data_IF_164821753106
#
_entry.id   IF_164821753106
#
_cell.length_a   1.000
_cell.length_b   1.000
_cell.length_c   1.000
_cell.angle_alpha   90.00
_cell.angle_beta   90.00
_cell.angle_gamma   90.00
#
_symmetry.space_group_name_H-M   'P 1'
#
loop_
_entity.id
_entity.type
_entity.pdbx_description
1 polymer ?
#
# COMPACT_ATOMS: atom_id res chain seq x y z
N UNK A 1 -41.98 -18.16 26.67
CA UNK A 1 -41.82 -19.15 25.48
C UNK A 1 -43.20 -18.16 24.55
N UNK A 2 -42.71 -17.59 23.51
CA UNK A 2 -43.49 -16.82 22.46
C UNK A 2 -44.59 -15.37 23.19
N UNK A 3 -43.65 -14.58 23.02
CA UNK A 3 -44.81 -13.10 22.37
C UNK A 3 -43.74 -11.96 23.39
N UNK A 4 -42.04 -11.56 22.75
CA UNK A 4 -42.05 -10.25 23.04
C UNK A 4 -40.67 -10.28 21.90
N UNK A 5 -41.18 -10.54 21.11
CA UNK A 5 -40.20 -10.62 19.96
C UNK A 5 -40.61 -9.72 18.55
N UNK A 6 -41.23 -8.85 18.85
CA UNK A 6 -41.81 -7.52 17.28
C UNK A 6 -41.82 -6.27 17.56
N UNK A 7 -41.49 -5.66 19.13
CA UNK A 7 -41.79 -4.64 19.27
C UNK A 7 -40.44 -3.28 19.16
N UNK A 8 -38.86 -3.95 18.77
CA UNK A 8 -37.86 -2.88 18.95
C UNK A 8 -36.73 -3.17 17.85
N UNK A 9 -37.46 -3.38 16.47
CA UNK A 9 -36.79 -3.26 15.08
C UNK A 9 -36.82 -2.39 14.44
N UNK A 10 -37.62 -1.07 14.43
CA UNK A 10 -38.14 -0.31 13.71
C UNK A 10 -37.43 1.24 14.20
N UNK A 11 -36.53 1.05 15.78
CA UNK A 11 -35.55 2.54 16.28
C UNK A 11 -34.44 2.59 15.62
N UNK A 12 -33.32 1.66 15.09
CA UNK A 12 -31.66 2.10 14.53
C UNK A 12 -32.18 2.08 12.83
N UNK A 13 -33.02 3.09 12.64
CA UNK A 13 -32.81 3.12 10.95
C UNK A 13 -31.53 4.20 11.08
N UNK A 14 -30.82 4.86 10.54
CA UNK A 14 -29.98 5.86 10.64
C UNK A 14 -30.88 6.84 9.75
N UNK A 15 -30.79 8.14 9.90
CA UNK A 15 -31.42 9.03 8.85
C UNK A 15 -31.14 9.45 7.53
N UNK A 16 -29.99 8.45 7.25
CA UNK A 16 -29.35 8.41 5.84
C UNK A 16 -29.68 7.33 4.84
N UNK A 17 -30.61 6.12 5.88
CA UNK A 17 -31.21 5.12 5.15
C UNK A 17 -32.82 5.66 4.89
N UNK A 18 -33.22 6.35 5.66
CA UNK A 18 -34.74 7.30 4.98
C UNK A 18 -34.47 8.60 3.97
N UNK A 19 -33.23 9.14 4.05
CA UNK A 19 -32.93 9.72 2.72
C UNK A 19 -32.56 9.14 1.50
N UNK A 20 -31.93 8.28 1.20
CA UNK A 20 -31.67 7.32 0.65
C UNK A 20 -32.60 6.80 -0.09
N UNK A 21 -33.83 6.25 0.59
CA UNK A 21 -34.76 6.38 -0.30
C UNK A 21 -36.27 6.99 -0.64
N UNK A 22 -35.68 8.41 0.17
CA UNK A 22 -36.44 9.31 -0.62
C UNK A 22 -35.79 10.00 -2.02
N UNK A 23 -34.31 10.20 -2.16
CA UNK A 23 -34.08 10.44 -3.65
C UNK A 23 -33.07 9.14 -3.92
N UNK A 24 -33.48 8.83 -4.54
CA UNK A 24 -32.42 7.28 -5.30
C UNK A 24 -31.42 7.73 -5.89
N UNK A 25 -31.55 9.38 -6.78
CA UNK A 25 -30.67 9.73 -7.45
C UNK A 25 -29.20 10.42 -6.63
N UNK A 26 -29.36 10.43 -5.40
CA UNK A 26 -28.20 10.97 -4.22
C UNK A 26 -27.54 10.07 -4.43
N UNK A 27 -26.30 10.28 -5.39
CA UNK A 27 -25.16 9.27 -4.99
C UNK A 27 -24.41 8.70 -3.69
N UNK A 28 -24.46 10.04 -3.10
CA UNK A 28 -23.82 9.83 -1.45
C UNK A 28 -25.11 8.52 -0.35
N UNK A 29 -26.30 9.28 -0.87
CA UNK A 29 -27.21 8.53 0.24
C UNK A 29 -27.03 6.82 -0.55
N UNK A 30 -26.95 6.58 -1.51
CA UNK A 30 -26.52 5.26 -1.95
C UNK A 30 -25.69 4.67 -2.18
N UNK A 31 -24.29 5.21 -1.87
CA UNK A 31 -23.08 4.93 -1.36
C UNK A 31 -22.87 4.31 0.17
N UNK A 32 -23.48 5.38 0.80
CA UNK A 32 -23.82 4.91 2.52
C UNK A 32 -24.50 4.19 2.59
N UNK A 33 -25.85 3.67 2.16
CA UNK A 33 -26.44 2.47 2.01
C UNK A 33 -26.07 1.33 1.58
N UNK A 34 -25.53 1.13 0.45
CA UNK A 34 -24.58 0.40 0.37
C UNK A 34 -23.28 -0.46 1.17
N UNK A 35 -22.53 0.44 1.57
CA UNK A 35 -21.73 -0.01 2.64
C UNK A 35 -22.27 -0.49 4.12
N UNK A 36 -23.42 -0.01 4.05
CA UNK A 36 -24.24 -0.67 5.43
C UNK A 36 -24.48 -2.21 5.48
N UNK A 37 -24.45 -3.07 3.96
CA UNK A 37 -25.59 -3.99 3.56
C UNK A 37 -24.98 -5.06 2.59
N UNK A 38 -23.67 -4.67 2.56
CA UNK A 38 -22.75 -6.04 1.77
C UNK A 38 -22.45 -7.16 2.74
N UNK A 39 -22.72 -6.97 4.16
CA UNK A 39 -21.88 -7.92 5.17
C UNK A 39 -22.82 -8.65 5.12
N UNK A 40 -22.37 -10.40 4.58
CA UNK A 40 -22.84 -11.69 4.69
C UNK A 40 -24.60 -12.11 4.63
N UNK A 41 -25.25 -11.83 3.18
CA UNK A 41 -26.40 -12.23 3.19
C UNK A 41 -26.18 -12.88 1.88
N UNK A 42 -25.59 -14.26 1.55
CA UNK A 42 -25.37 -14.60 0.05
C UNK A 42 -27.05 -15.70 0.42
N UNK A 43 -28.10 -15.56 0.89
CA UNK A 43 -28.77 -16.63 0.85
C UNK A 43 -30.84 -15.56 0.99
N UNK A 44 -30.50 -14.13 0.82
CA UNK A 44 -31.82 -13.38 0.57
C UNK A 44 -32.03 -13.11 -0.85
N UNK A 45 -33.26 -13.49 -1.12
CA UNK A 45 -33.80 -13.32 -2.89
C UNK A 45 -33.20 -11.86 -3.19
N UNK A 46 -33.28 -11.66 -4.29
CA UNK A 46 -32.87 -10.76 -5.02
C UNK A 46 -33.31 -9.33 -4.69
N UNK A 47 -32.30 -8.45 -3.94
CA UNK A 47 -32.51 -7.81 -3.16
C UNK A 47 -32.25 -6.08 -4.09
N UNK A 48 -32.71 -5.33 -4.06
CA UNK A 48 -32.21 -4.19 -5.45
C UNK A 48 -31.43 -3.31 -4.36
N UNK A 49 -31.27 -3.63 -3.02
CA UNK A 49 -30.31 -3.05 -2.56
C UNK A 49 -28.44 -3.64 -3.12
N UNK A 50 -29.09 -4.95 -3.01
CA UNK A 50 -27.11 -5.65 -3.82
C UNK A 50 -26.89 -5.24 -4.83
N UNK A 51 -28.24 -5.29 -5.97
CA UNK A 51 -27.89 -4.40 -7.36
C UNK A 51 -27.33 -2.76 -7.26
N UNK A 52 -27.77 -2.58 -6.22
CA UNK A 52 -26.73 -0.85 -6.16
C UNK A 52 -25.47 -0.72 -5.71
N UNK A 53 -25.52 -1.93 -4.47
CA UNK A 53 -24.06 -2.39 -4.00
C UNK A 53 -23.26 -2.65 -5.27
N UNK A 54 -23.35 -3.73 -5.95
CA UNK A 54 -22.57 -4.34 -6.76
C UNK A 54 -22.43 -3.06 -8.34
N UNK A 55 -23.01 -2.07 -8.35
CA UNK A 55 -23.11 -1.16 -8.78
C UNK A 55 -21.82 -0.40 -8.86
N UNK A 56 -22.13 0.13 -7.54
CA UNK A 56 -21.29 1.49 -6.57
C UNK A 56 -20.10 0.33 -6.44
N UNK A 57 -19.32 -0.93 -6.48
CA UNK A 57 -18.63 -1.47 -6.81
C UNK A 57 -18.08 -1.91 -7.79
N UNK A 58 -18.78 -1.66 -8.65
CA UNK A 58 -18.32 -1.88 -10.20
C UNK A 58 -17.90 -0.38 -10.66
N UNK A 59 -18.66 0.49 -10.37
CA UNK A 59 -18.03 2.10 -10.36
C UNK A 59 -16.74 2.24 -9.57
N UNK A 60 -16.50 2.02 -8.37
CA UNK A 60 -15.00 2.31 -7.80
C UNK A 60 -14.32 1.47 -8.68
N UNK A 61 -14.26 -0.08 -9.12
CA UNK A 61 -13.82 -0.85 -9.67
C UNK A 61 -13.04 -0.12 -11.08
N UNK A 62 -14.26 0.26 -11.95
CA UNK A 62 -14.22 1.18 -12.90
C UNK A 62 -12.61 2.85 -12.43
N UNK A 63 -12.76 3.42 -11.38
CA UNK A 63 -12.40 4.35 -11.04
C UNK A 63 -11.06 4.28 -10.23
N UNK A 64 -10.79 3.14 -9.77
CA UNK A 64 -9.94 2.11 -9.36
C UNK A 64 -8.86 2.02 -10.55
N UNK A 65 -9.33 1.59 -11.52
CA UNK A 65 -8.33 0.91 -12.45
C UNK A 65 -8.02 2.02 -13.52
N UNK A 66 -8.55 3.44 -13.35
CA UNK A 66 -7.71 4.49 -14.11
C UNK A 66 -7.05 4.87 -13.59
N UNK A 67 -7.16 5.36 -11.53
CA UNK A 67 -5.82 6.16 -11.03
C UNK A 67 -5.14 5.63 -10.23
N UNK A 68 -5.83 3.99 -10.17
CA UNK A 68 -4.78 3.49 -9.12
C UNK A 68 -5.68 3.90 -7.08
N UNK A 69 -6.45 3.22 -6.58
CA UNK A 69 -6.65 3.03 -5.14
C UNK A 69 -5.74 2.65 -4.17
N UNK A 70 -5.42 3.26 -2.94
CA UNK A 70 -5.10 2.86 -1.83
C UNK A 70 -6.21 1.93 -1.37
N UNK A 71 -5.68 0.96 -0.86
CA UNK A 71 -6.31 -0.44 -0.28
C UNK A 71 -5.66 -0.50 1.32
N UNK A 72 -6.46 -0.22 2.53
CA UNK A 72 -6.28 -0.04 3.78
C UNK A 72 -6.54 -1.40 4.36
N UNK A 73 -5.87 -2.23 5.38
CA UNK A 73 -6.75 -3.67 5.59
C UNK A 73 -6.62 -2.73 7.39
N UNK A 74 -7.87 -3.40 8.39
CA UNK A 74 -7.55 -3.41 9.43
C UNK A 74 -8.40 -4.44 9.65
N UNK A 75 -7.32 -5.48 10.12
CA UNK A 75 -7.34 -6.59 10.73
C UNK A 75 -8.31 -6.76 12.24
N UNK A 76 -8.39 -5.98 12.63
CA UNK A 76 -8.90 -5.42 14.41
C UNK A 76 -10.26 -4.22 14.43
N UNK A 77 -10.61 -3.87 14.58
CA UNK A 77 -11.53 -3.02 15.84
C UNK A 77 -10.57 -1.77 16.68
N UNK A 78 -9.92 -2.10 16.85
CA UNK A 78 -8.57 -1.00 17.52
C UNK A 78 -7.70 -0.18 16.31
N UNK A 79 -7.89 -0.19 14.96
CA UNK A 79 -6.67 0.47 14.58
C UNK A 79 -7.79 1.63 13.89
N UNK A 80 -8.48 2.25 14.69
CA UNK A 80 -9.12 3.35 13.70
C UNK A 80 -8.59 4.15 13.99
N UNK A 81 -7.94 4.69 15.59
CA UNK A 81 -6.88 5.83 15.36
C UNK A 81 -6.12 5.79 14.84
N UNK A 82 -5.09 4.90 14.49
CA UNK A 82 -4.32 5.04 13.47
C UNK A 82 -4.64 4.98 12.06
N UNK A 83 -5.66 4.43 11.57
CA UNK A 83 -6.25 4.74 9.94
C UNK A 83 -6.34 6.66 10.13
N UNK A 84 -7.39 7.09 11.12
CA UNK A 84 -7.35 8.81 11.26
C UNK A 84 -6.29 9.42 11.09
N UNK A 85 -5.45 8.64 11.61
CA UNK A 85 -3.95 9.64 11.61
C UNK A 85 -2.96 9.23 10.28
N UNK A 86 -3.39 8.37 9.76
CA UNK A 86 -2.93 8.01 8.50
C UNK A 86 -3.98 8.72 7.44
N UNK A 87 -5.02 8.94 7.30
CA UNK A 87 -6.11 9.64 6.83
C UNK A 87 -5.84 10.68 6.55
N UNK A 88 -5.59 11.66 7.50
CA UNK A 88 -5.35 13.05 7.75
C UNK A 88 -4.17 13.53 7.09
N UNK A 89 -3.13 12.44 6.73
CA UNK A 89 -1.56 12.52 6.34
C UNK A 89 -1.29 12.35 4.88
N UNK A 90 -2.41 11.01 4.34
CA UNK A 90 -2.45 10.73 3.38
C UNK A 90 -3.48 11.94 2.60
N UNK A 91 -4.41 12.35 2.84
CA UNK A 91 -5.36 13.43 2.39
C UNK A 91 -5.33 15.04 2.48
N UNK A 92 -3.50 15.35 2.92
CA UNK A 92 -2.46 16.44 2.80
C UNK A 92 -2.91 17.23 1.60
N UNK A 93 -3.02 18.66 1.14
CA UNK A 93 -1.93 18.73 -0.13
C UNK A 93 -1.03 18.55 -0.96
N UNK A 94 -0.08 18.48 0.42
CA UNK A 94 1.24 18.15 0.22
C UNK A 94 1.68 16.91 0.17
N UNK A 95 0.79 15.74 0.27
CA UNK A 95 1.04 14.58 -0.37
C UNK A 95 0.90 14.48 -1.26
N UNK A 96 2.33 13.71 -2.31
CA UNK A 96 2.49 13.34 -3.99
C UNK A 96 2.48 12.41 -3.95
N UNK A 97 2.28 11.38 -4.92
CA UNK A 97 2.38 10.26 -4.83
C UNK A 97 3.44 10.26 -6.27
N UNK A 98 4.54 8.87 -6.79
CA UNK A 98 4.99 8.83 -7.22
C UNK A 98 5.17 8.51 -9.28
N UNK A 99 3.52 8.71 -8.73
CA UNK A 99 2.99 9.08 -10.46
C UNK A 99 2.52 10.66 -10.96
N UNK A 100 2.77 11.37 -9.81
CA UNK A 100 2.86 12.77 -9.54
C UNK A 100 1.48 13.07 -9.19
N UNK A 101 0.41 12.38 -8.91
CA UNK A 101 -1.20 12.43 -8.78
C UNK A 101 -0.84 12.82 -7.13
N UNK A 102 -2.10 13.64 -6.77
CA UNK A 102 -2.62 14.29 -5.53
C UNK A 102 -3.43 13.00 -4.82
N UNK A 103 -3.46 13.30 -3.27
CA UNK A 103 -3.85 11.90 -2.63
C UNK A 103 -5.30 12.80 -2.64
N UNK A 104 -6.20 13.88 -2.55
CA UNK A 104 -7.11 14.23 -3.12
C UNK A 104 -7.92 13.63 -4.13
N UNK A 105 -7.12 12.88 -4.99
CA UNK A 105 -7.90 12.77 -6.14
C UNK A 105 -7.92 11.22 -5.96
N UNK A 106 -7.52 10.48 -4.94
CA UNK A 106 -7.16 8.91 -5.35
C UNK A 106 -8.58 8.47 -4.13
N UNK A 107 -9.20 7.00 -4.27
CA UNK A 107 -10.42 6.34 -3.69
C UNK A 107 -9.38 6.18 -2.79
N UNK A 108 -9.52 5.89 -1.36
CA UNK A 108 -9.13 5.04 -0.31
C UNK A 108 -10.33 3.94 0.12
N UNK A 109 -9.86 2.60 -0.05
CA UNK A 109 -10.68 1.59 0.36
C UNK A 109 -10.05 0.91 1.52
N UNK A 110 -11.42 1.23 2.48
CA UNK A 110 -10.68 0.28 4.15
C UNK A 110 -11.77 -0.89 4.05
N UNK A 111 -10.93 -1.94 4.04
CA UNK A 111 -11.15 -3.37 4.08
C UNK A 111 -11.13 -3.35 6.11
N UNK A 112 -12.16 -3.86 6.82
CA UNK A 112 -12.12 -3.75 8.64
C UNK A 112 -13.38 -4.79 8.68
N UNK A 113 -12.65 -5.36 9.71
CA UNK A 113 -13.33 -6.82 9.82
C UNK A 113 -14.29 -6.28 11.33
N UNK A 114 -14.86 -4.49 11.66
CA UNK A 114 -15.62 -4.19 12.03
C UNK A 114 -16.20 -3.21 11.55
N UNK A 115 -17.45 -3.13 12.05
CA UNK A 115 -18.20 -1.39 11.18
C UNK A 115 -17.47 -0.48 11.90
N UNK A 116 -17.34 0.56 11.48
CA UNK A 116 -16.69 2.02 11.35
C UNK A 116 -17.11 2.53 12.56
N UNK A 117 -16.46 3.00 13.47
CA UNK A 117 -17.03 3.80 14.69
C UNK A 117 -17.91 5.52 13.98
N UNK A 118 -19.16 6.14 15.13
CA UNK A 118 -19.64 6.83 14.31
C UNK A 118 -19.26 8.21 13.34
N UNK A 119 -18.27 8.40 14.07
CA UNK A 119 -17.33 9.58 14.05
C UNK A 119 -16.22 9.45 12.50
N UNK A 120 -15.70 8.33 12.13
CA UNK A 120 -15.21 7.52 11.44
C UNK A 120 -15.77 7.23 10.12
N UNK A 121 -17.31 6.65 10.28
CA UNK A 121 -18.07 6.40 9.31
C UNK A 121 -18.76 7.52 8.73
N UNK A 122 -18.35 8.84 9.61
CA UNK A 122 -19.37 10.65 8.61
C UNK A 122 -18.24 10.63 8.12
N UNK A 123 -17.00 10.29 8.00
CA UNK A 123 -15.87 10.67 6.92
C UNK A 123 -16.30 10.09 5.49
N UNK A 124 -17.03 8.98 5.24
CA UNK A 124 -17.19 8.22 4.05
C UNK A 124 -17.65 9.41 3.12
N UNK A 125 -17.18 9.59 1.97
CA UNK A 125 -17.06 10.49 0.99
C UNK A 125 -16.80 9.83 -0.31
N UNK A 126 -17.30 10.44 -1.58
CA UNK A 126 -16.93 9.97 -2.90
C UNK A 126 -15.67 9.30 -2.54
N UNK A 127 -14.56 9.66 -2.36
CA UNK A 127 -13.03 8.97 -1.97
C UNK A 127 -12.83 8.33 -0.58
N UNK A 128 -13.84 7.90 0.14
CA UNK A 128 -13.50 6.79 1.40
C UNK A 128 -14.55 5.65 1.64
N UNK A 129 -14.26 4.92 1.18
CA UNK A 129 -14.93 3.61 0.96
C UNK A 129 -14.85 2.70 2.36
N UNK A 130 -15.65 2.04 3.14
CA UNK A 130 -15.78 1.26 3.51
C UNK A 130 -16.30 0.08 3.28
N UNK A 131 -15.08 -1.14 3.36
CA UNK A 131 -15.98 -2.49 3.08
C UNK A 131 -15.46 -3.48 4.39
N UNK A 132 -16.64 -3.38 4.82
CA UNK A 132 -16.99 -4.61 6.56
C UNK A 132 -16.90 -6.72 5.71
N UNK A 133 -15.61 -6.86 6.28
CA UNK A 133 -15.82 -8.19 6.20
C UNK A 133 -14.21 -8.90 6.85
N UNK A 134 -14.30 -10.10 6.45
CA UNK A 134 -13.42 -10.73 7.24
C UNK A 134 -11.92 -10.65 6.40
N UNK A 135 -11.21 -9.52 6.84
CA UNK A 135 -10.02 -9.45 6.22
C UNK A 135 -8.75 -10.66 5.69
N UNK A 136 -9.22 -11.28 6.68
CA UNK A 136 -7.94 -12.81 6.15
C UNK A 136 -8.75 -13.81 5.84
N UNK A 137 -9.72 -13.28 4.39
CA UNK A 137 -10.36 -13.99 3.10
C UNK A 137 -10.20 -13.60 2.44
N UNK A 138 -9.77 -14.22 1.52
CA UNK A 138 -9.31 -13.44 -0.03
C UNK A 138 -10.50 -13.31 -0.88
N UNK A 139 -12.04 -13.67 -0.68
CA UNK A 139 -12.92 -13.14 -1.26
C UNK A 139 -13.27 -11.42 -0.75
N UNK A 140 -13.18 -10.95 0.26
CA UNK A 140 -12.92 -9.51 0.66
C UNK A 140 -11.65 -8.41 -0.03
N UNK A 141 -10.76 -9.34 -0.18
CA UNK A 141 -9.63 -9.11 -0.79
C UNK A 141 -9.33 -8.58 -2.07
N UNK A 142 -10.32 -9.21 -3.31
CA UNK A 142 -10.80 -9.41 -4.11
C UNK A 142 -11.98 -8.16 -4.21
N UNK A 143 -13.01 -8.08 -3.55
CA UNK A 143 -13.60 -7.10 -3.39
C UNK A 143 -13.57 -5.91 -3.09
N UNK A 144 -12.08 -5.67 -2.26
CA UNK A 144 -11.51 -4.46 -2.49
C UNK A 144 -10.40 -3.78 -3.83
N UNK A 145 -10.67 -4.71 -4.24
CA UNK A 145 -9.39 -4.54 -5.50
C UNK A 145 -8.45 -4.69 -5.75
N UNK A 146 -8.14 -5.67 -4.68
CA UNK A 146 -6.26 -5.40 -4.61
C UNK A 146 -5.37 -5.52 -5.29
N UNK A 147 -5.71 -6.08 -6.84
CA UNK A 147 -4.81 -6.42 -7.70
C UNK A 147 -4.86 -4.92 -8.71
N UNK A 148 -5.63 -4.27 -8.41
CA UNK A 148 -5.47 -2.77 -9.21
C UNK A 148 -5.14 -1.90 -7.93
N UNK A 149 -4.78 -1.72 -6.67
CA UNK A 149 -4.24 -1.19 -5.79
C UNK A 149 -3.04 -0.36 -6.23
N UNK A 150 -2.88 0.89 -6.15
CA UNK A 150 -1.43 1.67 -6.11
C UNK A 150 -1.08 0.86 -4.96
N UNK A 151 -1.09 1.06 -3.91
CA UNK A 151 -0.56 0.62 -2.62
C UNK A 151 -1.60 0.00 -2.14
N UNK A 152 -1.11 -1.12 -0.84
CA UNK A 152 -1.72 -1.69 0.42
C UNK A 152 -1.31 -1.09 1.83
N UNK A 153 -1.60 -0.90 2.78
CA UNK A 153 -1.14 -0.64 3.57
C UNK A 153 -2.14 -1.73 4.54
N UNK A 154 -0.94 -2.90 5.31
CA UNK A 154 -2.29 -3.38 6.72
C UNK A 154 -1.49 -2.76 7.89
N UNK A 155 -2.77 -2.28 8.60
CA UNK A 155 -1.98 -1.50 9.72
C UNK A 155 -2.09 -2.65 10.79
N UNK A 156 -1.18 -2.71 12.03
CA UNK A 156 -0.92 -3.75 13.06
C UNK A 156 -2.50 -3.08 14.02
N UNK A 157 -3.12 -3.85 14.03
CA UNK A 157 -4.10 -4.28 15.17
C UNK A 157 -3.57 -4.85 16.58
N UNK A 158 -3.92 -4.90 18.13
CA UNK A 158 -3.71 -4.81 18.62
C UNK A 158 -3.27 -6.91 18.39
N UNK A 159 -2.25 -7.42 19.02
CA UNK A 159 -1.09 -8.73 18.85
C UNK A 159 -2.39 -9.50 19.61
N UNK A 160 -3.05 -10.55 19.00
CA UNK A 160 -3.95 -11.69 19.13
C UNK A 160 -3.24 -12.59 20.62
N UNK A 161 -1.91 -12.65 20.98
CA UNK A 161 -1.16 -12.97 21.75
C UNK A 161 -0.05 -12.26 22.61
N UNK A 162 0.57 -12.60 23.55
CA UNK A 162 2.19 -12.01 24.07
C UNK A 162 3.19 -12.60 23.28
N UNK A 163 2.97 -14.13 22.77
CA UNK A 163 4.17 -14.88 22.12
C UNK A 163 4.76 -13.93 21.11
N UNK A 164 5.38 -13.91 21.43
CA UNK A 164 6.27 -12.68 20.12
C UNK A 164 5.95 -13.39 18.38
N UNK A 165 6.39 -14.47 18.39
CA UNK A 165 6.08 -15.46 17.12
C UNK A 165 4.57 -15.09 16.80
N UNK A 166 3.71 -15.12 17.25
CA UNK A 166 2.38 -14.98 16.90
C UNK A 166 1.53 -13.83 16.83
N UNK A 167 2.47 -12.80 17.59
CA UNK A 167 1.79 -11.41 17.61
C UNK A 167 1.29 -10.88 16.13
N UNK A 168 2.22 -11.29 15.00
CA UNK A 168 1.49 -10.17 13.48
C UNK A 168 0.87 -11.82 12.61
N UNK A 169 0.50 -12.90 13.15
CA UNK A 169 0.27 -13.82 12.54
C UNK A 169 -0.67 -13.24 11.03
N UNK A 170 -2.12 -12.67 11.77
CA UNK A 170 -3.04 -12.51 10.70
C UNK A 170 -2.42 -11.17 9.20
N UNK A 171 -1.37 -10.46 10.20
CA UNK A 171 -0.74 -9.54 9.08
C UNK A 171 0.12 -10.35 7.65
N UNK A 172 0.87 -11.45 8.55
CA UNK A 172 1.98 -12.74 8.06
C UNK A 172 0.79 -12.78 6.91
N UNK A 173 -0.29 -13.60 7.56
CA UNK A 173 -1.36 -14.50 6.25
C UNK A 173 -1.75 -13.40 5.44
N UNK A 174 -2.29 -12.11 5.76
CA UNK A 174 -2.65 -11.42 4.77
C UNK A 174 -1.90 -11.08 3.40
N UNK A 175 -0.56 -10.35 4.07
CA UNK A 175 0.60 -10.11 3.12
C UNK A 175 0.86 -11.46 1.90
N UNK A 176 1.17 -12.78 2.85
CA UNK A 176 1.29 -14.02 1.57
C UNK A 176 0.59 -14.07 1.26
N UNK A 177 -1.10 -13.89 1.25
CA UNK A 177 -2.33 -14.38 0.41
C UNK A 177 -2.43 -12.68 -0.90
N UNK A 178 -1.62 -12.20 -0.07
CA UNK A 178 -2.12 -10.58 -1.50
C UNK A 178 -0.60 -10.97 -2.24
N UNK A 179 0.70 -11.40 -1.58
CA UNK A 179 1.92 -11.88 -2.73
C UNK A 179 1.58 -12.89 -3.47
N UNK A 180 1.06 -13.69 -2.62
CA UNK A 180 0.84 -15.48 -4.07
C UNK A 180 -0.29 -14.88 -5.09
N UNK A 181 -1.40 -13.64 -5.15
CA UNK A 181 -2.15 -13.79 -6.18
C UNK A 181 -1.96 -12.54 -7.15
N UNK A 182 -0.64 -11.63 -6.79
CA UNK A 182 -0.30 -10.61 -7.64
C UNK A 182 0.92 -11.61 -8.40
N UNK A 183 0.66 -12.50 -8.61
CA UNK A 183 1.39 -13.48 -9.77
C UNK A 183 3.14 -12.96 -10.24
N UNK A 184 3.74 -12.46 -8.99
CA UNK A 184 4.80 -12.34 -9.48
C UNK A 184 4.98 -10.71 -9.54
N UNK A 185 4.02 -10.35 -9.39
CA UNK A 185 4.73 -8.22 -9.45
C UNK A 185 4.16 -8.34 -8.08
N UNK A 186 5.45 -7.78 -7.52
CA UNK A 186 5.12 -7.02 -5.91
C UNK A 186 4.58 -6.02 -6.17
N UNK A 187 3.31 -6.52 -5.36
CA UNK A 187 2.49 -5.44 -4.54
C UNK A 187 2.65 -4.57 -3.55
N UNK A 188 2.69 -3.08 -3.99
CA UNK A 188 3.37 -2.19 -2.88
C UNK A 188 2.91 -2.24 -1.59
N UNK A 189 2.48 -3.52 -1.23
CA UNK A 189 2.23 -3.61 0.19
C UNK A 189 3.12 -2.86 1.39
N UNK A 190 2.74 -1.99 2.35
CA UNK A 190 3.12 -1.39 3.38
C UNK A 190 2.71 -2.57 4.64
N UNK A 191 3.15 -3.50 5.32
CA UNK A 191 3.18 -3.74 6.45
C UNK A 191 3.38 -3.32 7.65
N UNK A 192 2.55 -2.96 8.97
CA UNK A 192 2.63 -2.47 10.01
C UNK A 192 3.08 -4.02 10.90
N UNK A 193 3.72 -3.76 12.15
CA UNK A 193 4.25 -5.67 12.71
C UNK A 193 4.95 -4.63 13.58
N UNK A 194 4.24 -5.98 14.90
CA UNK A 194 5.03 -5.70 16.22
C UNK A 194 6.34 -6.13 16.33
N UNK A 195 6.62 -6.97 15.45
CA UNK A 195 7.75 -7.45 15.65
C UNK A 195 8.55 -8.15 14.28
N UNK A 196 9.27 -7.83 14.15
CA UNK A 196 10.64 -7.93 12.87
C UNK A 196 10.69 -9.41 12.66
N UNK A 197 11.34 -10.00 13.78
CA UNK A 197 10.76 -11.41 13.54
C UNK A 197 10.28 -12.22 13.07
N UNK A 198 9.01 -11.76 13.05
CA UNK A 198 7.67 -12.52 12.44
C UNK A 198 7.60 -12.20 10.89
N UNK A 199 8.63 -11.39 10.08
CA UNK A 199 9.22 -11.14 9.04
C UNK A 199 9.99 -12.97 8.47
N UNK A 200 10.52 -13.17 9.07
CA UNK A 200 11.14 -14.57 8.92
C UNK A 200 10.21 -15.86 8.84
N UNK A 201 9.01 -15.52 9.05
CA UNK A 201 7.49 -16.15 8.78
C UNK A 201 7.11 -16.20 7.46
N UNK A 202 7.27 -14.68 6.70
CA UNK A 202 6.92 -14.42 5.60
C UNK A 202 7.66 -15.58 4.82
N UNK A 203 7.07 -15.84 3.00
CA UNK A 203 7.06 -16.84 2.57
C UNK A 203 8.02 -15.37 1.22
N UNK A 204 9.51 -15.94 0.90
CA UNK A 204 9.79 -15.27 0.38
C UNK A 204 9.61 -15.98 -1.31
N UNK A 205 8.36 -15.51 -1.80
CA UNK A 205 7.93 -15.70 -3.24
C UNK A 205 8.79 -14.88 -4.41
N UNK A 206 9.31 -14.27 -4.12
CA UNK A 206 10.30 -14.14 -5.04
C UNK A 206 11.15 -14.63 -5.72
N UNK A 207 12.04 -15.76 -5.03
CA UNK A 207 12.61 -17.17 -5.02
C UNK A 207 11.97 -18.08 -5.98
N UNK A 208 11.11 -18.09 -5.55
CA UNK A 208 10.39 -19.36 -6.00
C UNK A 208 9.79 -19.18 -7.19
N UNK A 209 9.52 -17.89 -8.44
CA UNK A 209 9.36 -17.74 -9.46
C UNK A 209 10.76 -17.89 -10.08
N UNK A 210 11.78 -17.98 -9.83
CA UNK A 210 13.04 -17.74 -10.17
C UNK A 210 13.20 -19.69 -10.88
N UNK A 211 12.86 -20.51 -9.77
CA UNK A 211 12.79 -21.77 -10.03
C UNK A 211 11.83 -22.43 -10.96
N UNK A 212 11.05 -21.47 -11.57
CA UNK A 212 10.48 -22.29 -12.60
C UNK A 212 10.50 -21.60 -14.24
N UNK A 213 11.69 -20.43 -13.87
CA UNK A 213 12.26 -20.17 -15.23
C UNK A 213 13.26 -21.26 -15.25
N UNK A 214 13.44 -22.02 -16.54
CA UNK A 214 14.80 -22.35 -16.95
C UNK A 214 15.79 -21.86 -17.20
N UNK A 215 16.19 -21.31 -15.61
CA UNK A 215 17.47 -20.82 -15.77
C UNK A 215 18.48 -22.32 -16.10
N UNK A 216 19.39 -22.35 -17.29
CA UNK A 216 20.55 -23.11 -17.27
C UNK A 216 21.20 -23.64 -16.46
N UNK A 217 20.84 -23.24 -15.09
CA UNK A 217 21.62 -23.33 -13.92
C UNK A 217 22.46 -24.95 -14.19
N UNK A 218 23.57 -24.92 -15.03
CA UNK A 218 24.70 -25.98 -14.76
C UNK A 218 25.37 -25.48 -13.05
N UNK A 219 24.51 -26.13 -12.41
CA UNK A 219 24.96 -26.16 -10.71
C UNK A 219 25.68 -27.40 -10.51
N UNK A 220 26.94 -27.36 -11.35
CA UNK A 220 28.06 -28.00 -10.54
C UNK A 220 28.06 -27.42 -9.60
N UNK A 221 27.93 -27.68 -8.43
CA UNK A 221 28.00 -27.25 -6.65
C UNK A 221 27.78 -25.98 -6.30
N UNK A 222 27.17 -24.93 -6.75
CA UNK A 222 26.49 -23.96 -6.05
C UNK A 222 25.23 -24.50 -5.18
N UNK A 223 25.35 -25.18 -3.60
CA UNK A 223 24.25 -25.38 -2.64
C UNK A 223 24.34 -23.69 -2.46
N UNK A 224 23.09 -23.54 -2.62
CA UNK A 224 22.16 -22.40 -2.07
C UNK A 224 22.19 -23.25 -0.84
N UNK A 225 23.16 -22.22 -0.05
CA UNK A 225 23.30 -21.82 1.08
C UNK A 225 21.77 -21.34 1.47
N UNK A 226 20.57 -21.74 1.90
CA UNK A 226 19.72 -21.40 2.80
C UNK A 226 20.97 -20.58 3.96
N UNK A 227 20.78 -19.29 4.02
CA UNK A 227 21.51 -18.66 5.10
C UNK A 227 20.38 -18.14 5.32
N UNK A 228 20.42 -19.54 7.08
CA UNK A 228 19.61 -18.97 7.98
C UNK A 228 19.63 -17.42 8.63
N UNK A 229 18.35 -17.07 7.93
CA UNK A 229 17.95 -15.28 7.87
C UNK A 229 18.09 -14.91 9.68
N UNK A 230 18.29 -16.00 10.49
CA UNK A 230 18.01 -15.58 12.31
C UNK A 230 19.57 -15.44 12.42
N UNK A 231 19.98 -15.02 11.74
CA UNK A 231 21.55 -14.19 12.43
C UNK A 231 21.96 -13.13 12.31
N UNK A 232 20.88 -12.53 10.96
CA UNK A 232 20.88 -11.14 10.68
C UNK A 232 20.20 -9.93 11.15
N UNK A 233 20.42 -9.00 11.42
CA UNK A 233 20.05 -7.96 12.47
C UNK A 233 18.63 -7.49 11.20
N UNK A 234 17.12 -7.85 12.54
CA UNK A 234 16.25 -7.55 11.36
C UNK A 234 15.71 -6.43 10.48
N UNK A 235 16.85 -5.32 10.71
CA UNK A 235 16.88 -4.12 10.16
C UNK A 235 17.25 -4.35 8.50
N UNK A 236 18.22 -5.15 8.22
CA UNK A 236 18.64 -5.60 7.15
C UNK A 236 17.76 -6.62 6.14
N UNK A 237 16.37 -6.78 6.87
CA UNK A 237 15.72 -7.99 5.87
C UNK A 237 14.92 -7.02 4.63
N UNK A 238 14.98 -7.92 4.02
CA UNK A 238 14.77 -7.19 2.33
C UNK A 238 13.56 -6.51 2.49
N UNK A 239 12.73 -6.90 3.20
CA UNK A 239 10.98 -6.58 3.19
C UNK A 239 11.43 -4.54 4.14
N UNK A 240 12.10 -4.62 4.82
CA UNK A 240 12.33 -3.55 5.69
C UNK A 240 13.10 -1.84 4.74
N UNK A 241 13.72 -3.04 4.35
CA UNK A 241 15.26 -2.53 3.42
C UNK A 241 14.22 -1.79 2.65
N UNK A 242 13.25 -2.52 1.72
CA UNK A 242 12.32 -1.93 0.60
C UNK A 242 11.27 -1.07 1.12
N UNK A 243 11.05 -0.87 2.31
CA UNK A 243 9.82 -0.03 2.97
C UNK A 243 8.73 -0.59 3.13
N UNK A 244 8.68 -2.10 2.91
CA UNK A 244 7.26 -2.84 2.35
C UNK A 244 7.08 -3.00 3.93
N UNK A 245 7.91 -2.84 5.24
CA UNK A 245 7.51 -3.65 6.27
C UNK A 245 7.99 -2.61 7.36
N UNK A 246 7.26 -2.07 8.18
CA UNK A 246 7.70 -0.88 9.26
C UNK A 246 7.67 -1.60 10.88
N UNK A 247 8.11 -1.30 11.58
CA UNK A 247 8.48 -1.47 13.00
C UNK A 247 7.82 -0.40 13.92
N UNK A 248 7.03 -0.44 14.83
CA UNK A 248 7.02 0.70 16.09
C UNK A 248 8.45 1.07 16.70
N UNK A 249 9.50 -0.20 16.92
CA UNK A 249 10.56 -0.62 17.95
C UNK A 249 11.50 0.14 17.12
N UNK A 250 11.74 0.32 15.92
CA UNK A 250 12.51 0.88 15.15
C UNK A 250 12.42 2.72 15.36
N UNK A 251 11.11 2.97 15.51
CA UNK A 251 10.84 4.64 16.10
C UNK A 251 11.60 4.85 17.38
N UNK A 252 11.12 3.82 18.20
CA UNK A 252 11.72 4.19 19.86
C UNK A 252 13.02 4.29 19.81
N UNK A 253 13.97 3.42 18.64
CA UNK A 253 15.47 3.77 18.67
C UNK A 253 15.66 5.22 18.28
N UNK A 254 14.74 5.61 17.32
CA UNK A 254 15.40 6.65 17.04
C UNK A 254 14.61 8.42 18.34
N UNK A 255 13.79 7.45 19.05
CA UNK A 255 13.72 8.27 20.15
C UNK A 255 14.89 8.65 21.08
N UNK A 256 15.00 7.24 21.23
CA UNK A 256 16.15 7.04 22.14
C UNK A 256 17.47 7.91 21.97
N UNK A 257 17.62 7.93 20.37
CA UNK A 257 19.01 8.57 19.99
C UNK A 257 18.82 10.50 20.53
N UNK A 258 17.15 10.91 20.13
CA UNK A 258 17.25 12.21 20.84
C UNK A 258 17.41 12.71 22.18
N UNK A 259 17.56 11.90 22.77
CA UNK A 259 17.81 11.55 24.39
C UNK A 259 19.89 12.83 23.98
N UNK A 260 20.33 12.29 23.12
CA UNK A 260 21.54 12.52 22.82
C UNK A 260 21.83 13.67 21.11
N UNK A 261 20.51 13.71 20.74
CA UNK A 261 20.41 14.76 19.65
C UNK A 261 18.78 14.74 19.76
N UNK A 262 18.18 16.25 20.58
CA UNK A 262 17.25 16.32 20.80
C UNK A 262 16.44 16.56 19.18
N UNK A 263 17.16 17.24 17.84
CA UNK A 263 16.64 17.78 16.91
C UNK A 263 16.26 16.89 15.75
N UNK A 264 16.89 15.72 16.26
CA UNK A 264 16.15 14.33 15.50
C UNK A 264 14.41 14.20 15.61
N UNK A 265 13.94 14.29 17.00
CA UNK A 265 12.64 13.91 16.72
C UNK A 265 11.74 15.27 16.02
N UNK A 266 12.62 16.59 16.41
CA UNK A 266 11.80 18.03 15.21
C UNK A 266 12.51 17.17 14.10
N UNK A 267 12.98 17.20 13.46
CA UNK A 267 13.35 16.71 12.42
C UNK A 267 12.49 15.36 11.14
N UNK A 268 12.13 14.39 12.28
CA UNK A 268 11.21 13.34 12.12
C UNK A 268 10.06 13.52 11.75
N UNK A 269 9.53 14.33 12.69
CA UNK A 269 8.15 15.15 12.94
C UNK A 269 7.77 15.91 11.59
N UNK A 270 8.76 16.80 11.28
CA UNK A 270 9.04 17.61 9.88
C UNK A 270 8.82 17.10 8.86
N UNK A 271 9.71 15.59 8.68
CA UNK A 271 9.73 14.94 7.84
C UNK A 271 8.21 14.08 7.57
N UNK A 272 7.54 13.87 8.75
CA UNK A 272 6.51 13.10 8.48
C UNK A 272 5.47 13.71 8.46
N UNK A 273 4.84 14.92 9.14
CA UNK A 273 3.84 16.11 8.70
C UNK A 273 3.50 16.46 7.29
N UNK A 274 2.71 16.58 7.10
CA UNK A 274 2.10 17.34 5.91
C UNK A 274 2.41 18.66 5.92
N UNK A 275 3.07 19.49 4.99
CA UNK A 275 3.75 20.67 4.89
C UNK A 275 2.59 21.39 5.17
N UNK A 276 2.84 22.57 6.16
CA UNK A 276 1.46 23.38 7.22
C UNK A 276 2.31 24.61 6.91
N UNK A 277 1.71 25.66 7.80
CA UNK A 277 1.77 26.90 8.04
C UNK A 277 3.07 27.01 8.23
N UNK A 278 4.24 26.38 9.11
CA UNK A 278 4.92 26.48 9.54
C UNK A 278 6.41 25.36 8.91
N UNK A 279 5.89 24.61 8.02
CA UNK A 279 6.76 23.89 7.10
C UNK A 279 6.72 24.26 5.32
N UNK A 280 8.08 24.52 5.39
CA UNK A 280 8.13 25.12 3.79
C UNK A 280 8.44 23.97 2.76
N UNK A 281 9.14 22.95 3.68
CA UNK A 281 9.42 21.77 2.39
C UNK A 281 8.32 20.86 2.67
N UNK A 282 8.66 19.72 1.46
CA UNK A 282 7.39 18.76 1.31
C UNK A 282 8.82 17.79 0.89
N UNK A 283 8.02 16.32 1.26
CA UNK A 283 8.56 15.72 0.18
C UNK A 283 8.15 14.86 -0.78
N UNK A 284 8.75 14.49 -1.67
CA UNK A 284 8.30 14.33 -3.44
C UNK A 284 9.13 13.33 -3.86
N UNK A 285 8.35 12.13 -4.20
CA UNK A 285 8.81 11.21 -4.86
C UNK A 285 9.32 12.02 -6.42
N UNK A 286 9.98 11.74 -6.97
CA UNK A 286 10.94 11.72 -8.35
C UNK A 286 11.12 10.47 -8.59
N UNK A 287 10.11 9.74 -9.84
CA UNK A 287 10.40 8.86 -10.88
C UNK A 287 12.01 9.05 -11.62
N UNK A 288 13.01 8.49 -11.67
CA UNK A 288 14.15 8.75 -12.58
C UNK A 288 13.75 8.61 -14.12
N UNK A 289 14.22 9.68 -14.91
CA UNK A 289 13.65 10.07 -16.31
C UNK A 289 14.26 8.54 -16.94
N UNK A 290 13.52 8.50 -17.99
CA UNK A 290 14.75 7.55 -19.01
C UNK A 290 16.11 8.57 -19.74
N UNK A 291 15.86 9.47 -19.86
CA UNK A 291 17.36 10.58 -20.20
C UNK A 291 18.35 10.17 -19.66
N UNK A 292 18.19 10.03 -18.12
CA UNK A 292 18.95 10.09 -17.05
C UNK A 292 19.15 8.24 -16.78
N UNK A 293 18.52 7.43 -17.21
CA UNK A 293 19.01 6.07 -17.07
C UNK A 293 20.50 5.71 -17.61
N UNK A 294 21.29 4.95 -16.71
CA UNK A 294 22.30 4.39 -16.74
C UNK A 294 23.62 5.74 -16.87
N UNK A 295 23.03 6.72 -16.50
CA UNK A 295 23.85 8.07 -15.85
C UNK A 295 24.13 7.79 -14.19
N UNK A 296 25.02 8.90 -13.82
CA UNK A 296 25.51 8.77 -12.55
C UNK A 296 24.31 10.11 -12.15
N UNK A 297 24.35 9.68 -10.99
CA UNK A 297 23.41 10.30 -9.91
C UNK A 297 23.69 11.98 -9.99
N UNK A 298 25.19 11.93 -9.89
CA UNK A 298 25.42 13.52 -10.39
C UNK A 298 24.81 14.19 -11.28
N UNK A 299 24.21 13.78 -12.49
CA UNK A 299 23.41 14.39 -13.66
C UNK A 299 22.28 14.47 -13.04
N UNK A 300 21.35 13.83 -12.47
CA UNK A 300 20.23 14.23 -11.43
C UNK A 300 20.66 15.57 -11.14
N UNK A 301 21.78 16.20 -10.09
CA UNK A 301 21.78 17.36 -9.40
C UNK A 301 22.16 17.88 -10.17
N UNK A 302 22.21 18.15 -11.37
CA UNK A 302 22.66 18.89 -12.02
C UNK A 302 21.06 19.64 -13.02
N UNK A 303 20.41 18.54 -13.18
CA UNK A 303 18.95 19.26 -13.22
C UNK A 303 18.34 19.43 -12.04
N UNK A 304 18.61 19.55 -11.12
CA UNK A 304 17.68 19.74 -9.91
C UNK A 304 18.69 21.25 -9.11
N UNK A 305 19.48 21.46 -9.66
CA UNK A 305 20.13 22.85 -9.20
C UNK A 305 19.13 24.18 -9.69
N UNK A 306 19.25 24.77 -8.83
CA UNK A 306 18.49 25.93 -8.55
C UNK A 306 17.02 25.67 -8.15
N UNK A 307 16.83 24.73 -7.92
CA UNK A 307 15.41 24.20 -7.56
C UNK A 307 14.70 24.29 -6.57
N UNK A 308 15.93 24.79 -5.29
CA UNK A 308 15.86 24.54 -3.83
C UNK A 308 15.56 23.15 -3.53
N UNK A 309 15.89 22.07 -3.70
CA UNK A 309 15.67 21.11 -3.41
C UNK A 309 16.91 19.89 -2.82
N UNK A 310 16.56 18.64 -2.23
CA UNK A 310 18.19 18.39 -1.63
C UNK A 310 17.39 16.53 -1.95
N UNK A 311 18.22 15.56 -2.42
CA UNK A 311 17.83 14.76 -2.69
C UNK A 311 18.59 13.64 -1.52
N UNK A 312 17.61 13.00 -0.71
CA UNK A 312 17.06 12.50 0.22
C UNK A 312 17.99 10.80 0.30
N UNK A 313 17.01 10.38 -0.69
CA UNK A 313 17.44 8.80 -0.74
C UNK A 313 17.18 8.79 -2.47
N UNK A 314 17.81 7.26 -2.85
CA UNK A 314 17.12 6.84 -3.94
C UNK A 314 15.95 5.09 -3.85
N UNK A 315 14.77 5.26 -4.09
CA UNK A 315 14.20 3.69 -4.25
C UNK A 315 14.56 3.20 -5.12
N UNK A 316 15.57 2.40 -5.26
CA UNK A 316 16.06 0.75 -6.25
C UNK A 316 14.88 -0.05 -6.48
N UNK A 317 14.45 0.00 -7.88
CA UNK A 317 13.80 -1.05 -8.43
C UNK A 317 14.31 -2.42 -8.12
N UNK A 318 13.54 -3.32 -7.79
CA UNK A 318 14.37 -4.86 -7.99
C UNK A 318 14.58 -5.34 -9.23
N UNK A 319 15.70 -5.90 -9.02
CA UNK A 319 16.25 -6.21 -10.29
C UNK A 319 17.19 -7.66 -10.03
N UNK A 320 16.32 -8.51 -11.06
CA UNK A 320 17.03 -10.10 -11.07
C UNK A 320 18.33 -10.47 -11.14
N UNK A 321 18.93 -9.60 -12.46
CA UNK A 321 19.89 -9.40 -13.26
C UNK A 321 21.17 -9.19 -12.17
N UNK A 322 20.55 -8.36 -11.35
CA UNK A 322 21.84 -8.43 -10.36
C UNK A 322 22.07 -9.32 -8.95
N UNK A 323 20.67 -10.08 -8.56
CA UNK A 323 20.11 -10.39 -7.68
C UNK A 323 19.40 -9.97 -6.43
N UNK A 324 19.14 -8.71 -6.68
CA UNK A 324 18.07 -7.94 -5.63
C UNK A 324 16.25 -8.36 -6.34
N UNK A 325 15.55 -9.21 -5.53
CA UNK A 325 14.50 -9.52 -5.80
C UNK A 325 13.44 -8.80 -5.10
N UNK A 326 13.64 -7.79 -3.77
CA UNK A 326 13.07 -6.33 -3.65
C UNK A 326 13.93 -5.46 -4.25
N UNK A 327 13.23 -4.58 -3.83
CA UNK A 327 13.41 -2.93 -4.03
C UNK A 327 13.88 -2.33 -2.64
N UNK A 328 14.99 -1.71 -3.04
CA UNK A 328 15.43 -0.99 -1.66
C UNK A 328 15.77 0.30 -2.00
N UNK A 329 16.05 0.99 -0.43
CA UNK A 329 15.96 2.46 -0.08
C UNK A 329 17.84 2.67 0.01
N UNK A 330 18.82 3.71 -1.04
CA UNK A 330 20.10 4.02 -0.83
C UNK A 330 19.55 5.51 -0.01
N UNK A 331 19.80 5.64 1.34
CA UNK A 331 19.72 7.22 1.82
C UNK A 331 21.42 7.88 1.48
N UNK A 332 21.46 8.85 1.33
CA UNK A 332 22.44 9.80 0.81
C UNK A 332 23.19 9.38 -0.54
N UNK A 333 22.66 8.89 -1.38
CA UNK A 333 23.04 8.23 -3.19
C UNK A 333 24.61 8.95 -3.23
N UNK A 334 25.89 7.73 -3.21
CA UNK A 334 26.83 8.46 -3.62
C UNK A 334 26.61 9.71 -5.16
N UNK A 335 27.72 10.22 -5.69
CA UNK A 335 27.34 10.91 -6.75
C UNK A 335 27.47 10.09 -8.27
N UNK A 336 28.32 9.11 -7.74
CA UNK A 336 28.89 8.17 -8.80
C UNK A 336 28.07 7.17 -9.03
N UNK A 337 27.13 7.16 -8.36
CA UNK A 337 25.92 5.85 -8.27
C UNK A 337 25.46 5.75 -9.44
N UNK A 338 25.18 4.92 -10.56
CA UNK A 338 24.53 5.06 -12.00
C UNK A 338 23.15 4.75 -11.60
N UNK A 339 22.13 5.51 -11.84
CA UNK A 339 20.85 5.53 -11.62
C UNK A 339 20.43 4.54 -13.05
N UNK A 340 19.40 3.64 -12.57
CA UNK A 340 18.37 2.74 -13.41
C UNK A 340 17.02 2.96 -13.82
N UNK A 341 16.48 2.25 -14.55
CA UNK A 341 15.36 2.55 -15.64
C UNK A 341 14.73 2.01 -13.69
N UNK A 342 13.50 2.49 -13.41
CA UNK A 342 12.32 2.81 -13.34
C UNK A 342 12.92 3.67 -11.31
N UNK A 343 13.85 3.45 -11.00
CA UNK A 343 14.29 4.16 -9.64
C UNK A 343 13.70 5.11 -9.48
N UNK A 344 13.67 5.71 -8.07
CA UNK A 344 12.59 6.92 -7.48
C UNK A 344 13.63 7.47 -6.96
N UNK A 345 13.71 8.78 -7.07
CA UNK A 345 14.85 9.71 -5.68
C UNK A 345 13.42 10.00 -5.17
N UNK A 346 13.81 10.18 -3.57
CA UNK A 346 13.17 11.44 -2.61
C UNK A 346 13.79 12.38 -2.37
N UNK A 347 12.93 12.81 -2.79
CA UNK A 347 13.21 14.80 -2.65
C UNK A 347 12.64 15.39 -2.07
N UNK A 348 13.57 16.12 -0.65
CA UNK A 348 13.11 17.28 -0.33
C UNK A 348 12.85 18.38 -0.90
N UNK A 349 12.28 19.25 -1.27
CA UNK A 349 11.81 20.17 -2.12
C UNK A 349 10.84 21.21 -1.24
N UNK A 350 11.72 22.48 -1.15
CA UNK A 350 11.37 23.81 -0.17
C UNK A 350 9.79 24.35 -0.79
N UNK A 351 9.25 24.62 -2.09
CA UNK A 351 8.06 24.67 -2.72
C UNK A 351 7.96 23.89 -3.83
N UNK A 352 6.50 23.17 -2.94
CA UNK A 352 5.32 22.78 -3.48
C UNK A 352 5.31 23.30 -5.18
N UNK A 353 4.59 24.28 -5.24
CA UNK A 353 4.46 25.80 -6.62
C UNK A 353 5.56 25.36 -7.45
N UNK A 354 6.80 24.56 -6.87
CA UNK A 354 7.62 24.52 -8.00
C UNK A 354 7.98 23.15 -8.39
N UNK A 355 6.77 22.13 -8.01
CA UNK A 355 6.81 20.65 -8.18
C UNK A 355 6.58 20.48 -10.48
N UNK A 356 5.80 21.19 -10.69
CA UNK A 356 5.45 21.36 -12.31
C UNK A 356 6.70 21.81 -13.00
N UNK A 357 7.32 22.80 -12.52
CA UNK A 357 9.11 23.50 -13.18
C UNK A 357 9.79 21.68 -13.32
N UNK A 358 9.81 21.37 -12.03
CA UNK A 358 10.70 20.48 -11.53
C UNK A 358 10.79 18.91 -12.22
N UNK A 359 9.30 18.82 -12.51
CA UNK A 359 8.98 17.36 -13.39
C UNK A 359 9.40 17.74 -14.73
N UNK A 360 8.99 19.23 -15.61
CA UNK A 360 9.18 19.62 -16.80
C UNK A 360 10.24 19.57 -17.26
N UNK A 361 11.45 20.01 -15.89
CA UNK A 361 13.16 20.06 -16.28
C UNK A 361 13.80 18.59 -16.66
N UNK A 362 13.24 17.91 -15.80
CA UNK A 362 13.80 16.25 -15.36
C UNK A 362 13.04 15.77 -16.78
N UNK A 363 11.96 16.45 -17.30
CA UNK A 363 11.48 15.46 -18.21
C UNK A 363 10.61 13.92 -17.98
N UNK A 364 10.15 14.39 -16.65
CA UNK A 364 9.69 13.18 -16.16
C UNK A 364 8.05 13.56 -16.33
N UNK A 365 7.35 12.74 -17.36
CA UNK A 365 5.90 12.71 -18.00
C UNK A 365 5.05 12.55 -16.89
N UNK A 366 3.99 13.77 -16.63
CA UNK A 366 3.09 13.65 -15.56
C UNK A 366 2.18 12.31 -15.98
N UNK A 367 2.13 11.68 -16.91
CA UNK A 367 1.62 10.75 -17.65
C UNK A 367 1.86 9.59 -16.16
N UNK A 368 0.75 8.67 -16.01
CA UNK A 368 1.48 7.47 -14.62
C UNK A 368 1.92 6.33 -15.79
N UNK A 369 3.10 6.33 -15.69
CA UNK A 369 3.63 5.20 -16.43
C UNK A 369 2.62 4.14 -16.07
N UNK A 370 1.71 3.66 -16.72
CA UNK A 370 0.97 2.43 -16.68
C UNK A 370 1.92 1.41 -16.07
N UNK A 371 1.54 0.70 -15.19
CA UNK A 371 2.42 0.16 -14.34
C UNK A 371 2.86 -1.10 -15.89
N UNK A 372 3.76 -1.19 -16.38
CA UNK A 372 4.49 -1.31 -17.53
C UNK A 372 3.69 -2.91 -17.16
N UNK A 373 2.56 -4.00 -17.72
CA UNK A 373 2.49 -5.26 -17.67
C UNK A 373 3.96 -5.61 -17.95
N UNK A 374 4.56 -6.59 -17.19
CA UNK A 374 5.67 -7.41 -17.86
C UNK A 374 5.11 -8.03 -18.86
N UNK A 375 5.75 -7.74 -20.27
CA UNK A 375 4.99 -8.30 -21.36
C UNK A 375 4.51 -9.80 -21.25
N UNK A 376 3.28 -10.24 -21.49
CA UNK A 376 3.12 -11.43 -21.48
C UNK A 376 4.28 -12.45 -21.75
N UNK A 377 5.12 -12.80 -20.79
CA UNK A 377 5.57 -14.22 -21.48
C UNK A 377 4.61 -15.12 -21.83
N UNK A 378 4.44 -15.26 -23.62
CA UNK A 378 3.89 -16.37 -23.90
C UNK A 378 4.54 -17.35 -23.83
N UNK A 379 3.61 -18.38 -22.12
CA UNK A 379 3.59 -19.37 -21.84
C UNK A 379 2.66 -20.34 -23.36
N UNK A 380 2.90 -20.20 -24.25
CA UNK A 380 2.00 -21.03 -24.61
C UNK A 380 3.00 -22.25 -25.58
N UNK A 381 4.10 -22.26 -25.58
CA UNK A 381 5.10 -23.14 -25.95
C UNK A 381 5.32 -24.14 -24.76
N UNK A 382 4.96 -24.13 -23.46
CA UNK A 382 5.08 -25.12 -22.56
C UNK A 382 4.17 -26.20 -22.82
N UNK A 383 4.05 -27.33 -23.34
CA UNK A 383 3.07 -28.50 -23.37
C UNK A 383 2.81 -29.45 -22.60
N UNK A 384 2.60 -28.78 -21.41
CA UNK A 384 2.42 -29.51 -20.46
C UNK A 384 1.02 -30.26 -20.04
N UNK A 385 0.51 -31.25 -20.06
CA UNK A 385 -1.02 -31.71 -20.25
C UNK A 385 -1.08 -32.10 -18.61
N UNK A 386 -2.21 -31.27 -17.91
CA UNK A 386 -2.17 -31.42 -16.90
C UNK A 386 -3.41 -32.85 -16.98
N UNK A 387 -2.54 -34.18 -16.61
CA UNK A 387 -3.36 -34.95 -16.11
C UNK A 387 -4.43 -35.20 -14.64
N UNK A 388 -5.99 -35.11 -15.46
CA UNK A 388 -6.77 -34.80 -14.32
C UNK A 388 -7.11 -36.76 -14.16
N UNK A 389 -6.72 -36.88 -13.01
CA UNK A 389 -7.52 -38.08 -12.30
C UNK A 389 -8.52 -37.92 -11.30
N UNK A 390 -9.58 -38.57 -12.03
CA UNK A 390 -10.85 -38.68 -11.59
C UNK A 390 -10.93 -39.71 -10.26
#
# INVERSE_FOLDING_TARGET
MFALTAGLVTRLYSPAVREARKNPNDASAVLRFAMAHVGDRENEPANPALAGAINVLQALSSLAARRGHVVVVLPDRHGWQQLMTFLNELRSESFVFADGGTAAGRVVVVLCSAEPPENVAQLASDMLVFLSGNCTRLRYLYRASIDHAYATVVLAGPPPTQEPGMMDQNNVIMTSLMEMRSWGRVAHSVLDIYSLHNLSQMPNLTLAHLEGAEVPVEVDNLTVQRVELEEFPHHIHPRVASGQAFCATELLRSVALAVYRPGVLELMQALAQPAGQAQESTMVPLRVPRALEGREVEALWEQLEGLDCLVLALHRVASYELGNTHPFVVTNPPRHMTLRAGDTAMLSLRDVGRLSELRQRVGASTTPAATAAPAKADFSASGVAVQTHR
#
